data_IF_845413061149
#
_entry.id   IF_845413061149
#
_cell.length_a   1.000
_cell.length_b   1.000
_cell.length_c   1.000
_cell.angle_alpha   90.00
_cell.angle_beta   90.00
_cell.angle_gamma   90.00
#
_symmetry.space_group_name_H-M   'P 1'
#
loop_
_entity.id
_entity.type
_entity.pdbx_description
1 polymer ?
#
# COMPACT_ATOMS: atom_id res chain seq x y z
N UNK A 1 -24.07 16.83 44.60
CA UNK A 1 -25.68 16.93 44.35
C UNK A 1 -26.21 15.20 45.21
N UNK A 2 -27.22 15.64 46.04
CA UNK A 2 -27.59 13.95 46.70
C UNK A 2 -28.39 13.40 45.93
N UNK A 3 -27.62 12.11 45.65
CA UNK A 3 -28.64 11.22 44.70
C UNK A 3 -29.35 10.49 46.15
N UNK A 4 -30.72 10.17 45.94
CA UNK A 4 -31.51 9.58 46.94
C UNK A 4 -32.08 8.32 46.00
N UNK A 5 -32.07 7.26 46.91
CA UNK A 5 -32.84 5.75 46.84
C UNK A 5 -34.06 5.29 47.73
N UNK A 6 -35.12 5.13 46.50
CA UNK A 6 -36.32 5.01 46.43
C UNK A 6 -36.65 3.45 45.98
N UNK A 7 -37.76 3.04 46.56
CA UNK A 7 -38.30 1.80 46.26
C UNK A 7 -39.20 2.11 45.50
N UNK A 8 -39.72 1.80 44.04
CA UNK A 8 -40.51 2.21 43.40
C UNK A 8 -41.69 0.84 42.51
N UNK A 9 -42.79 1.07 42.71
CA UNK A 9 -43.70 0.00 41.78
C UNK A 9 -42.74 -0.01 40.01
N UNK A 10 -42.28 -1.21 39.70
CA UNK A 10 -41.21 -0.92 37.99
C UNK A 10 -42.50 -0.56 37.40
N UNK A 11 -44.42 -0.64 37.00
CA UNK A 11 -45.02 -0.05 36.50
C UNK A 11 -45.47 1.15 36.85
N UNK A 12 -45.10 1.95 37.84
CA UNK A 12 -45.22 3.72 37.54
C UNK A 12 -43.77 4.25 37.21
N UNK A 13 -43.10 3.26 36.85
CA UNK A 13 -41.52 4.19 35.70
C UNK A 13 -42.55 4.48 34.32
N UNK A 14 -41.65 5.61 34.03
CA UNK A 14 -41.84 6.15 32.41
C UNK A 14 -40.49 5.88 31.63
N UNK A 15 -40.80 4.65 31.11
CA UNK A 15 -39.67 4.12 29.86
C UNK A 15 -40.02 5.46 28.42
N UNK A 16 -39.10 6.04 28.81
CA UNK A 16 -39.02 7.47 27.39
C UNK A 16 -38.09 7.21 26.37
N UNK A 17 -38.25 7.63 25.23
CA UNK A 17 -37.54 7.27 24.10
C UNK A 17 -36.25 7.53 24.20
N UNK A 18 -35.09 6.08 23.94
CA UNK A 18 -34.13 5.50 24.55
C UNK A 18 -32.87 5.06 23.32
N UNK A 19 -31.89 5.43 23.65
CA UNK A 19 -30.52 4.99 22.45
C UNK A 19 -30.33 4.01 21.79
N UNK A 20 -30.47 2.95 23.00
CA UNK A 20 -31.05 1.75 22.51
C UNK A 20 -32.56 1.40 22.02
N UNK A 21 -32.79 0.36 20.35
CA UNK A 21 -33.73 0.85 19.93
C UNK A 21 -34.31 -0.23 20.32
N UNK A 22 -33.46 -1.81 20.52
CA UNK A 22 -34.19 -2.88 20.60
C UNK A 22 -33.77 -3.32 22.08
N UNK A 23 -34.96 -3.63 22.70
CA UNK A 23 -34.83 -4.30 23.66
C UNK A 23 -34.90 -6.12 23.96
N UNK A 24 -34.52 -6.52 23.71
CA UNK A 24 -34.35 -8.17 23.79
C UNK A 24 -34.08 -8.27 25.27
N UNK A 25 -35.38 -9.14 25.70
CA UNK A 25 -35.39 -9.34 27.13
C UNK A 25 -35.56 -11.19 27.04
N UNK A 26 -34.51 -11.50 27.34
CA UNK A 26 -34.26 -13.46 27.91
C UNK A 26 -34.75 -13.86 28.64
N UNK A 27 -35.09 -15.21 28.57
CA UNK A 27 -36.32 -15.60 29.37
C UNK A 27 -35.97 -16.01 30.59
N UNK A 28 -34.49 -16.13 30.28
CA UNK A 28 -33.77 -16.38 31.94
C UNK A 28 -33.24 -15.39 32.43
N UNK A 29 -33.15 -14.17 31.80
CA UNK A 29 -33.18 -12.85 32.38
C UNK A 29 -34.26 -12.42 33.52
N UNK A 30 -35.27 -12.48 32.64
CA UNK A 30 -36.88 -12.47 33.75
C UNK A 30 -36.45 -13.22 34.98
N UNK A 31 -36.64 -14.49 34.37
CA UNK A 31 -36.09 -15.38 35.25
C UNK A 31 -35.44 -15.56 36.64
N UNK A 32 -33.98 -14.61 36.53
CA UNK A 32 -33.34 -14.11 37.12
C UNK A 32 -33.64 -13.39 38.06
N UNK A 33 -34.59 -12.29 37.22
CA UNK A 33 -34.92 -10.88 38.06
C UNK A 33 -36.08 -11.39 38.72
N UNK A 34 -36.71 -11.99 38.63
CA UNK A 34 -37.88 -13.13 39.24
C UNK A 34 -37.15 -13.95 40.37
N UNK A 35 -36.67 -14.13 40.45
CA UNK A 35 -35.80 -15.11 41.71
C UNK A 35 -34.78 -14.23 42.38
N UNK A 36 -34.06 -13.19 41.92
CA UNK A 36 -33.53 -12.31 42.89
C UNK A 36 -33.44 -11.10 42.87
N UNK A 37 -34.71 -10.11 42.56
CA UNK A 37 -34.90 -8.59 41.77
C UNK A 37 -33.80 -8.18 41.34
N UNK A 38 -33.62 -6.87 41.15
CA UNK A 38 -33.54 -5.59 40.60
C UNK A 38 -32.07 -5.49 41.69
N UNK A 39 -30.61 -6.35 41.61
CA UNK A 39 -29.63 -5.96 42.26
C UNK A 39 -29.10 -4.93 42.05
N UNK A 40 -29.46 -3.84 40.64
CA UNK A 40 -28.57 -2.81 40.50
C UNK A 40 -29.41 -1.65 40.36
N UNK A 41 -29.71 -0.68 41.37
CA UNK A 41 -30.73 0.66 40.93
C UNK A 41 -31.07 0.65 39.59
N UNK A 42 -31.83 1.02 39.56
CA UNK A 42 -32.89 1.84 37.90
C UNK A 42 -32.56 3.30 38.32
N UNK A 43 -32.00 3.84 37.15
CA UNK A 43 -31.59 4.90 37.47
C UNK A 43 -32.88 6.27 36.66
N UNK A 44 -33.10 7.32 37.30
CA UNK A 44 -34.74 8.08 37.32
C UNK A 44 -34.23 9.73 37.01
N UNK A 45 -35.31 10.67 36.84
CA UNK A 45 -35.11 11.50 36.76
C UNK A 45 -36.53 12.40 37.57
N UNK A 46 -36.74 13.35 38.18
CA UNK A 46 -38.32 13.37 38.34
C UNK A 46 -38.50 13.93 37.04
N UNK A 47 -39.48 13.84 36.30
CA UNK A 47 -40.18 14.40 35.30
C UNK A 47 -41.29 15.05 35.23
N UNK A 48 -42.11 15.71 34.80
CA UNK A 48 -43.72 16.92 34.79
C UNK A 48 -44.75 15.52 34.89
N UNK A 49 -44.36 14.58 34.60
CA UNK A 49 -45.64 13.78 34.70
C UNK A 49 -45.33 12.36 35.48
N UNK A 50 -44.05 12.47 35.98
CA UNK A 50 -43.54 11.19 37.08
C UNK A 50 -42.23 10.41 36.63
N UNK A 51 -41.55 8.90 37.52
CA UNK A 51 -40.23 8.64 37.31
C UNK A 51 -39.95 8.55 36.02
N UNK A 52 -38.85 9.02 35.24
CA UNK A 52 -38.75 9.34 33.71
C UNK A 52 -37.34 8.00 34.38
N UNK A 53 -37.18 6.71 33.29
CA UNK A 53 -36.09 5.83 33.77
C UNK A 53 -35.05 6.62 32.45
N UNK A 54 -33.51 7.06 32.89
CA UNK A 54 -32.34 7.38 32.60
C UNK A 54 -31.30 6.07 32.07
N UNK A 55 -31.11 5.52 33.13
CA UNK A 55 -30.66 3.50 33.29
C UNK A 55 -31.24 2.86 33.76
N UNK A 56 -31.30 1.55 33.00
CA UNK A 56 -31.96 0.79 33.39
C UNK A 56 -33.17 -0.20 32.85
N UNK A 57 -33.59 0.10 31.22
CA UNK A 57 -34.37 0.17 30.71
C UNK A 57 -35.09 -1.37 30.47
N UNK A 58 -33.83 -2.38 30.27
CA UNK A 58 -33.91 -3.55 30.64
C UNK A 58 -34.21 -4.31 32.04
N UNK A 59 -33.95 -3.81 32.88
CA UNK A 59 -34.14 -3.86 33.78
C UNK A 59 -35.74 -3.82 34.85
N UNK A 60 -36.02 -2.75 34.57
CA UNK A 60 -37.45 -2.27 34.65
C UNK A 60 -38.49 -3.43 33.53
N UNK A 61 -38.11 -2.84 32.50
CA UNK A 61 -39.03 -4.01 31.89
C UNK A 61 -39.26 -5.41 31.82
N UNK A 62 -38.05 -6.38 32.32
CA UNK A 62 -37.75 -7.36 33.16
C UNK A 62 -38.39 -7.62 34.69
N UNK A 63 -38.64 -6.45 35.09
CA UNK A 63 -39.26 -6.17 36.52
C UNK A 63 -40.87 -6.35 36.19
N UNK A 64 -41.29 -5.07 35.43
CA UNK A 64 -42.49 -5.61 35.10
C UNK A 64 -42.83 -7.06 34.83
N UNK A 65 -42.37 -7.73 33.94
CA UNK A 65 -42.84 -9.12 33.27
C UNK A 65 -42.76 -9.97 34.52
N UNK A 66 -41.70 -10.21 35.43
CA UNK A 66 -41.59 -11.19 36.63
C UNK A 66 -42.87 -10.62 37.45
N UNK A 67 -43.28 -9.55 37.33
CA UNK A 67 -44.53 -9.06 38.66
C UNK A 67 -43.85 -8.66 39.84
N UNK A 68 -42.44 -8.24 39.69
CA UNK A 68 -42.04 -7.22 40.99
C UNK A 68 -42.90 -6.07 41.85
N UNK A 69 -42.97 -6.25 42.78
CA UNK A 69 -43.72 -5.13 43.50
C UNK A 69 -43.08 -4.18 43.77
N UNK A 70 -41.87 -3.68 43.69
CA UNK A 70 -40.93 -2.78 43.70
C UNK A 70 -39.59 -2.97 43.01
N UNK A 71 -38.80 -2.18 42.65
CA UNK A 71 -37.62 -1.99 42.45
C UNK A 71 -37.03 -0.70 43.14
N UNK A 72 -36.00 -0.80 43.20
CA UNK A 72 -34.77 0.07 43.69
C UNK A 72 -34.27 1.21 43.09
N UNK A 73 -35.08 2.00 42.54
CA UNK A 73 -34.29 3.53 42.09
C UNK A 73 -33.81 4.51 42.40
N UNK A 74 -32.42 5.10 42.17
CA UNK A 74 -31.77 6.19 41.95
C UNK A 74 -32.40 7.35 41.33
N UNK A 75 -32.92 8.28 42.62
CA UNK A 75 -33.47 9.70 41.87
C UNK A 75 -32.43 10.99 41.65
N UNK A 76 -32.17 11.27 40.21
CA UNK A 76 -31.41 12.22 40.06
C UNK A 76 -32.31 13.83 39.31
N UNK A 77 -31.19 15.08 39.78
CA UNK A 77 -31.93 15.92 39.34
C UNK A 77 -32.52 16.21 37.87
N UNK A 78 -33.38 16.73 37.27
CA UNK A 78 -34.42 16.50 36.24
C UNK A 78 -32.91 17.47 35.10
N UNK A 79 -32.41 16.29 34.08
CA UNK A 79 -32.22 16.93 33.07
C UNK A 79 -33.11 18.00 31.90
N UNK A 80 -32.62 18.84 31.68
CA UNK A 80 -33.90 19.46 31.39
C UNK A 80 -33.53 19.82 29.91
N UNK A 81 -32.29 19.38 29.57
CA UNK A 81 -31.37 19.55 28.02
C UNK A 81 -31.49 17.93 27.34
N UNK A 82 -32.18 17.70 26.27
CA UNK A 82 -32.27 16.56 25.62
C UNK A 82 -31.36 16.00 24.77
N UNK A 83 -30.24 16.79 24.28
CA UNK A 83 -28.87 16.63 23.74
C UNK A 83 -27.73 15.79 24.84
N UNK A 84 -28.27 16.46 26.23
CA UNK A 84 -27.08 15.78 27.80
C UNK A 84 -28.29 14.44 27.76
N UNK A 85 -29.30 14.67 28.12
CA UNK A 85 -29.81 12.78 28.08
C UNK A 85 -29.12 11.83 27.50
N UNK A 86 -29.05 12.19 26.07
CA UNK A 86 -28.50 11.07 24.57
C UNK A 86 -27.00 10.81 24.78
N UNK A 87 -26.69 11.98 25.67
CA UNK A 87 -25.03 12.06 26.23
C UNK A 87 -24.50 11.41 27.18
N UNK A 88 -25.05 11.47 28.28
CA UNK A 88 -25.74 10.53 28.95
C UNK A 88 -25.54 8.99 29.08
N UNK A 89 -26.24 8.83 28.59
CA UNK A 89 -27.11 7.57 27.73
C UNK A 89 -25.91 7.02 27.20
N UNK A 90 -24.93 7.60 25.83
CA UNK A 90 -24.32 6.80 25.12
C UNK A 90 -22.89 6.46 26.11
N UNK A 91 -22.29 7.55 26.96
CA UNK A 91 -21.44 7.18 27.87
C UNK A 91 -21.70 6.06 29.19
N UNK A 92 -23.04 5.80 29.85
CA UNK A 92 -23.32 5.06 30.24
C UNK A 92 -23.14 3.74 30.01
N UNK A 93 -23.43 3.39 28.40
CA UNK A 93 -23.81 2.58 27.70
C UNK A 93 -22.46 2.28 27.52
N UNK A 94 -21.77 2.65 26.89
CA UNK A 94 -20.22 2.74 26.24
C UNK A 94 -19.66 1.47 26.89
N UNK A 95 -19.62 1.94 28.67
CA UNK A 95 -18.51 0.62 29.34
C UNK A 95 -19.84 -0.47 29.68
N UNK A 96 -20.39 -0.70 29.18
CA UNK A 96 -21.55 -1.98 29.01
C UNK A 96 -22.11 -2.76 27.90
N UNK A 97 -21.22 -3.71 27.14
CA UNK A 97 -21.37 -3.92 25.76
C UNK A 97 -22.71 -3.85 25.47
N UNK A 98 -23.49 -3.00 24.71
CA UNK A 98 -24.86 -3.18 24.61
C UNK A 98 -25.34 -1.86 23.65
N UNK A 99 -24.37 -1.18 23.37
CA UNK A 99 -25.02 -0.48 22.18
C UNK A 99 -24.83 -1.26 21.04
N UNK A 100 -25.66 -1.87 20.00
CA UNK A 100 -24.92 -1.97 18.81
C UNK A 100 -24.73 -0.94 17.68
N UNK A 101 -23.73 -0.98 16.84
CA UNK A 101 -22.68 0.25 15.93
C UNK A 101 -23.87 0.82 15.28
N UNK A 102 -25.48 0.55 14.89
CA UNK A 102 -26.79 1.16 14.66
C UNK A 102 -27.02 2.22 15.93
N UNK A 103 -27.45 1.74 16.86
CA UNK A 103 -27.91 2.60 17.97
C UNK A 103 -26.87 3.65 18.47
N UNK A 104 -25.29 3.74 17.92
CA UNK A 104 -24.63 5.03 18.35
C UNK A 104 -24.71 5.87 17.11
N UNK A 105 -24.65 5.20 15.69
CA UNK A 105 -25.05 6.13 14.83
C UNK A 105 -26.04 7.08 14.89
N UNK A 106 -27.17 6.40 14.82
CA UNK A 106 -28.41 6.65 14.95
C UNK A 106 -28.59 7.96 16.55
N UNK A 107 -27.78 7.42 17.52
CA UNK A 107 -27.49 8.64 18.89
C UNK A 107 -26.72 10.12 18.62
N UNK A 108 -25.60 9.58 17.70
CA UNK A 108 -24.80 10.64 17.12
C UNK A 108 -25.18 11.69 16.12
N UNK A 109 -26.15 10.80 15.23
CA UNK A 109 -27.17 11.90 14.25
C UNK A 109 -28.42 12.76 15.24
N UNK A 110 -29.06 12.36 16.22
CA UNK A 110 -29.63 12.66 17.11
C UNK A 110 -29.49 14.19 17.83
N UNK A 111 -28.01 13.87 18.27
CA UNK A 111 -27.46 14.81 18.77
C UNK A 111 -27.01 15.84 18.27
N UNK A 112 -26.90 15.73 16.56
CA UNK A 112 -26.34 16.42 15.63
C UNK A 112 -28.02 17.58 15.00
N UNK A 113 -29.23 16.28 15.54
CA UNK A 113 -30.12 17.31 14.83
C UNK A 113 -30.65 18.02 16.10
N UNK A 114 -30.16 17.91 17.33
CA UNK A 114 -30.30 18.95 18.62
C UNK A 114 -29.07 20.22 18.57
N UNK A 115 -28.36 20.15 17.18
CA UNK A 115 -27.35 21.31 17.25
C UNK A 115 -26.17 21.31 17.40
N UNK A 116 -25.60 19.81 17.78
CA UNK A 116 -23.97 19.80 18.50
C UNK A 116 -23.86 19.75 17.37
N UNK A 117 -22.73 20.46 16.97
CA UNK A 117 -21.36 20.32 16.09
C UNK A 117 -20.84 18.56 16.13
N UNK A 118 -19.90 17.99 15.47
CA UNK A 118 -19.47 17.33 15.44
C UNK A 118 -18.15 17.10 16.31
N UNK A 119 -17.86 18.30 16.44
CA UNK A 119 -16.36 18.43 17.23
C UNK A 119 -17.18 18.74 19.28
N UNK A 120 -18.23 19.11 19.17
CA UNK A 120 -18.86 19.47 20.31
C UNK A 120 -19.29 18.05 21.15
N UNK A 121 -20.19 17.15 19.50
CA UNK A 121 -20.30 15.42 20.08
C UNK A 121 -18.81 14.76 20.42
N UNK A 122 -18.47 15.02 19.88
CA UNK A 122 -16.52 13.78 19.71
C UNK A 122 -16.14 14.11 21.56
N UNK A 123 -16.42 15.72 21.69
CA UNK A 123 -15.85 16.30 23.21
C UNK A 123 -16.57 15.51 24.38
N UNK A 124 -17.84 15.63 24.22
CA UNK A 124 -18.95 15.04 25.27
C UNK A 124 -19.27 13.24 25.16
N UNK A 125 -19.44 12.66 24.13
CA UNK A 125 -19.15 10.83 24.23
C UNK A 125 -17.36 10.75 24.63
N UNK A 126 -16.38 11.39 24.18
CA UNK A 126 -15.17 10.69 24.27
C UNK A 126 -14.79 10.15 23.21
N UNK A 127 -15.74 10.21 22.17
CA UNK A 127 -15.60 9.72 20.89
C UNK A 127 -14.37 10.32 20.15
N UNK A 128 -13.69 9.89 18.90
CA UNK A 128 -12.82 10.70 18.15
C UNK A 128 -13.71 11.29 17.37
N UNK A 129 -13.06 12.93 16.62
CA UNK A 129 -13.98 13.31 16.16
C UNK A 129 -13.92 13.00 14.40
N UNK A 130 -12.98 12.05 14.38
CA UNK A 130 -13.28 10.93 12.91
C UNK A 130 -14.12 10.22 12.49
N UNK A 131 -13.98 9.45 13.99
CA UNK A 131 -15.08 8.52 13.85
C UNK A 131 -16.69 9.11 13.79
N UNK A 132 -16.80 10.27 14.42
CA UNK A 132 -18.17 10.86 14.48
C UNK A 132 -18.18 11.94 13.19
N UNK A 133 -17.69 12.40 12.55
CA UNK A 133 -17.88 12.56 11.38
C UNK A 133 -18.24 11.56 10.51
N UNK A 134 -17.57 10.07 10.18
CA UNK A 134 -18.02 9.12 9.83
C UNK A 134 -19.24 8.96 10.49
N UNK A 135 -20.00 8.18 11.56
CA UNK A 135 -21.30 8.33 12.08
C UNK A 135 -21.87 9.25 11.54
N UNK A 136 -21.90 10.18 11.24
CA UNK A 136 -22.99 11.37 11.04
C UNK A 136 -23.45 10.83 9.10
N UNK A 137 -22.09 11.11 8.19
CA UNK A 137 -22.43 10.69 7.15
C UNK A 137 -23.03 8.84 7.00
N UNK A 138 -22.58 8.02 7.13
CA UNK A 138 -23.47 6.90 7.95
C UNK A 138 -24.97 7.32 7.89
N UNK A 139 -25.20 7.66 8.92
CA UNK A 139 -26.69 8.00 9.75
C UNK A 139 -27.88 9.35 8.76
N UNK A 140 -26.79 9.51 7.47
CA UNK A 140 -27.59 10.11 6.08
C UNK A 140 -27.82 9.50 5.48
N UNK A 141 -27.30 8.23 5.15
CA UNK A 141 -28.17 7.15 4.24
C UNK A 141 -28.95 6.02 4.76
N UNK A 142 -30.19 6.05 4.76
CA UNK A 142 -31.09 5.29 5.50
C UNK A 142 -30.39 3.43 5.05
N UNK A 143 -30.18 3.16 4.07
CA UNK A 143 -29.99 1.69 3.35
C UNK A 143 -29.04 1.37 4.23
N UNK A 144 -27.41 2.13 4.81
CA UNK A 144 -26.87 1.91 5.46
C UNK A 144 -27.04 1.55 7.28
N UNK A 145 -27.87 2.42 7.64
CA UNK A 145 -27.98 2.42 9.29
C UNK A 145 -29.23 0.97 9.28
N UNK A 146 -29.85 1.02 8.09
CA UNK A 146 -30.91 -0.84 8.24
C UNK A 146 -29.77 -1.58 7.99
N UNK A 147 -28.86 -1.80 7.11
CA UNK A 147 -27.97 -3.15 6.88
C UNK A 147 -27.12 -3.08 8.67
N UNK A 148 -26.38 -2.33 9.31
CA UNK A 148 -25.80 -2.15 10.21
C UNK A 148 -26.68 -2.34 11.40
N UNK A 149 -28.11 -2.27 11.51
CA UNK A 149 -29.36 -2.74 12.27
C UNK A 149 -29.56 -4.07 12.52
N UNK A 150 -29.77 -4.94 10.94
CA UNK A 150 -30.01 -6.00 10.75
C UNK A 150 -29.19 -7.13 11.18
N UNK A 151 -27.46 -7.05 10.91
CA UNK A 151 -26.70 -7.63 10.29
C UNK A 151 -25.26 -7.02 10.89
N UNK A 152 -25.45 -6.41 12.11
CA UNK A 152 -24.14 -5.74 12.96
C UNK A 152 -22.79 -5.45 12.26
N UNK A 153 -22.96 -5.09 11.10
CA UNK A 153 -21.84 -4.64 10.40
C UNK A 153 -20.85 -3.45 11.21
N UNK A 154 -19.32 -3.55 10.82
CA UNK A 154 -19.05 -2.64 11.54
C UNK A 154 -19.50 -1.19 10.65
N UNK A 155 -18.62 0.19 11.79
CA UNK A 155 -19.15 1.61 11.33
C UNK A 155 -18.07 1.76 9.76
N UNK A 156 -16.91 0.76 9.99
CA UNK A 156 -16.46 0.84 8.52
C UNK A 156 -16.47 0.20 6.64
N UNK A 157 -17.63 -0.53 7.05
CA UNK A 157 -18.41 -1.34 6.33
C UNK A 157 -19.54 -0.10 5.51
N UNK A 158 -20.45 0.33 6.89
CA UNK A 158 -21.55 1.03 6.64
C UNK A 158 -21.08 2.62 5.89
N UNK A 159 -19.88 2.71 6.37
CA UNK A 159 -19.25 4.11 5.51
C UNK A 159 -19.24 4.37 4.16
N UNK A 160 -18.29 2.80 3.79
CA UNK A 160 -18.27 2.61 2.84
C UNK A 160 -19.72 2.31 1.92
N UNK A 161 -20.08 1.81 2.46
CA UNK A 161 -22.01 1.61 1.67
C UNK A 161 -22.35 2.75 1.79
N UNK A 162 -22.19 3.89 2.26
CA UNK A 162 -22.96 5.29 2.41
C UNK A 162 -21.86 5.67 1.58
N UNK A 163 -20.68 6.05 0.80
CA UNK A 163 -20.05 6.46 0.04
C UNK A 163 -20.52 6.50 -1.18
N UNK A 164 -20.65 4.88 -1.92
CA UNK A 164 -21.09 4.34 -2.88
C UNK A 164 -22.63 4.70 -3.06
N UNK A 165 -23.59 4.47 -2.04
CA UNK A 165 -24.90 5.29 -1.92
C UNK A 165 -25.07 6.87 -2.59
N UNK A 166 -24.27 7.69 -2.12
CA UNK A 166 -24.39 8.94 -2.69
C UNK A 166 -24.14 9.37 -4.17
N UNK A 167 -23.90 8.07 -5.01
CA UNK A 167 -23.59 8.41 -5.87
C UNK A 167 -24.15 7.05 -6.95
N UNK A 168 -24.11 6.29 -6.48
CA UNK A 168 -24.88 4.43 -6.86
C UNK A 168 -25.42 3.63 -6.45
N UNK A 169 -26.80 4.16 -6.27
CA UNK A 169 -27.61 3.90 -5.13
C UNK A 169 -27.90 1.83 -5.77
N UNK A 170 -27.90 1.53 -6.71
CA UNK A 170 -27.76 0.16 -7.58
C UNK A 170 -26.75 -0.72 -6.65
N UNK A 171 -25.46 0.12 -7.29
CA UNK A 171 -24.44 -0.77 -6.49
C UNK A 171 -24.16 -0.71 -5.43
N UNK A 172 -24.59 0.34 -4.50
CA UNK A 172 -24.81 0.06 -2.90
C UNK A 172 -25.78 -1.07 -2.57
N UNK A 173 -26.94 -0.97 -3.14
CA UNK A 173 -27.74 -1.91 -2.75
C UNK A 173 -26.96 -3.70 -2.51
N UNK A 174 -26.52 -3.52 -4.39
CA UNK A 174 -25.49 -5.26 -4.41
C UNK A 174 -24.20 -5.21 -2.87
N UNK A 175 -23.76 -4.20 -2.40
CA UNK A 175 -23.09 -4.13 -1.38
C UNK A 175 -23.49 -4.62 -0.04
N UNK A 176 -24.46 -3.83 -0.03
CA UNK A 176 -25.49 -4.35 1.48
C UNK A 176 -26.06 -5.81 1.10
N UNK A 177 -26.33 -6.17 0.31
CA UNK A 177 -26.89 -7.87 0.29
C UNK A 177 -25.38 -8.60 0.55
N UNK A 178 -24.44 -8.16 -0.09
CA UNK A 178 -22.90 -8.90 0.29
C UNK A 178 -22.60 -8.63 1.70
N UNK A 179 -22.69 -7.68 2.14
CA UNK A 179 -22.58 -7.77 3.77
C UNK A 179 -23.52 -8.25 4.58
N UNK A 180 -24.91 -8.34 4.00
CA UNK A 180 -25.74 -9.01 4.30
C UNK A 180 -25.77 -10.34 4.71
N UNK A 181 -24.43 -10.99 3.36
CA UNK A 181 -24.19 -12.27 3.50
C UNK A 181 -23.04 -12.80 4.20
N UNK A 182 -22.22 -11.64 4.70
CA UNK A 182 -21.00 -11.93 5.51
C UNK A 182 -19.91 -11.50 4.42
N UNK A 183 -20.06 -11.08 3.43
CA UNK A 183 -18.76 -10.90 2.70
C UNK A 183 -18.29 -9.44 2.69
N UNK A 184 -16.68 -9.20 2.53
CA UNK A 184 -15.64 -8.31 2.43
C UNK A 184 -16.34 -7.47 1.24
N UNK A 185 -16.98 -6.36 1.15
CA UNK A 185 -17.25 -5.85 0.15
C UNK A 185 -15.98 -4.24 -0.25
N UNK A 186 -14.69 -4.41 0.97
CA UNK A 186 -13.79 -3.20 0.36
C UNK A 186 -12.77 -3.53 -0.80
N UNK A 187 -13.07 -4.80 -1.15
CA UNK A 187 -12.32 -5.12 -3.11
C UNK A 187 -13.46 -4.41 -3.76
N UNK A 188 -14.69 -4.48 -3.50
CA UNK A 188 -15.36 -3.89 -5.04
C UNK A 188 -15.71 -2.03 -4.19
N UNK A 189 -15.53 -2.28 -3.17
CA UNK A 189 -15.49 -0.21 -3.07
C UNK A 189 -13.83 0.36 -3.88
N UNK A 190 -13.08 -0.56 -3.48
CA UNK A 190 -11.71 0.27 -3.94
C UNK A 190 -11.80 0.23 -5.41
N UNK A 191 -12.24 -1.51 -5.71
CA UNK A 191 -12.27 -1.38 -7.39
C UNK A 191 -13.17 -0.16 -8.29
N UNK A 192 -14.34 0.03 -7.53
CA UNK A 192 -15.41 1.47 -7.68
C UNK A 192 -14.61 2.59 -7.61
N UNK A 193 -14.02 2.79 -6.78
CA UNK A 193 -13.82 4.46 -6.32
C UNK A 193 -11.76 4.46 -7.81
N UNK A 194 -11.75 3.14 -8.30
CA UNK A 194 -10.40 3.32 -9.16
C UNK A 194 -11.18 3.22 -11.00
N UNK A 195 -12.13 2.85 -10.74
CA UNK A 195 -12.71 2.72 -12.03
C UNK A 195 -13.52 4.49 -12.13
N UNK A 196 -14.05 4.90 -10.93
CA UNK A 196 -13.97 6.58 -10.91
C UNK A 196 -12.81 7.60 -11.24
N UNK A 197 -12.13 6.97 -10.25
CA UNK A 197 -10.95 7.61 -10.67
C UNK A 197 -10.61 7.38 -12.34
N UNK A 198 -10.57 6.80 -12.61
CA UNK A 198 -9.60 6.64 -13.95
C UNK A 198 -10.64 7.14 -15.17
N UNK A 199 -12.13 7.15 -14.97
CA UNK A 199 -13.37 7.84 -15.46
C UNK A 199 -12.66 9.67 -15.61
N UNK A 200 -12.97 10.30 -14.25
CA UNK A 200 -12.55 11.26 -14.14
C UNK A 200 -11.13 11.81 -14.50
N UNK A 201 -10.56 10.87 -14.73
CA UNK A 201 -8.96 11.36 -15.64
C UNK A 201 -8.96 11.20 -17.49
N UNK A 202 -10.03 10.25 -17.42
CA UNK A 202 -10.23 10.36 -19.06
C UNK A 202 -11.18 11.95 -19.21
N UNK A 203 -12.57 11.58 -18.41
CA UNK A 203 -13.10 12.95 -18.83
C UNK A 203 -12.02 14.67 -19.13
N UNK A 204 -11.38 14.71 -18.11
CA UNK A 204 -10.38 15.96 -17.81
C UNK A 204 -9.32 15.89 -18.99
N UNK A 205 -8.44 14.62 -19.55
CA UNK A 205 -7.78 14.19 -20.69
C UNK A 205 -8.26 14.78 -21.94
N UNK A 206 -9.90 14.34 -21.91
CA UNK A 206 -10.45 14.58 -23.29
C UNK A 206 -10.87 15.86 -23.00
N UNK A 207 -11.36 16.71 -22.52
CA UNK A 207 -11.67 17.86 -21.79
C UNK A 207 -10.38 19.24 -22.05
N UNK A 208 -9.53 18.31 -21.99
CA UNK A 208 -8.47 19.18 -22.43
C UNK A 208 -7.70 18.87 -23.87
N UNK A 209 -8.54 18.57 -24.92
CA UNK A 209 -8.34 17.77 -26.15
C UNK A 209 -7.00 17.10 -26.22
N UNK A 210 -7.11 15.87 -26.00
CA UNK A 210 -5.42 15.19 -25.87
C UNK A 210 -6.30 13.33 -26.24
N UNK A 211 -6.05 13.06 -26.82
CA UNK A 211 -6.40 11.47 -27.36
C UNK A 211 -5.69 10.80 -26.05
N UNK A 212 -6.61 9.80 -25.55
CA UNK A 212 -6.48 8.85 -24.35
C UNK A 212 -6.18 7.86 -25.41
N UNK A 213 -4.83 7.14 -25.36
CA UNK A 213 -4.45 5.91 -26.07
C UNK A 213 -4.26 4.61 -24.90
N UNK A 214 -4.07 3.64 -25.71
CA UNK A 214 -3.82 2.45 -24.72
C UNK A 214 -2.23 2.51 -24.38
N UNK A 215 -1.70 1.86 -22.96
CA UNK A 215 -0.27 2.21 -23.03
C UNK A 215 0.31 0.85 -23.48
N UNK A 216 2.02 1.82 -24.15
CA UNK A 216 2.36 0.89 -25.27
C UNK A 216 3.30 -0.34 -24.58
N UNK A 217 3.46 -1.03 -25.41
CA UNK A 217 3.89 -2.36 -25.69
C UNK A 217 5.43 -1.78 -25.05
N UNK A 218 6.23 -2.59 -24.40
CA UNK A 218 8.21 -2.24 -23.83
C UNK A 218 8.61 -1.59 -25.24
N UNK A 219 8.33 -2.27 -26.55
CA UNK A 219 8.83 -1.95 -27.84
C UNK A 219 8.24 -0.96 -28.95
N UNK A 220 7.32 -0.65 -28.59
CA UNK A 220 7.17 0.40 -29.22
C UNK A 220 7.84 1.84 -29.42
N UNK A 221 8.23 2.41 -30.75
CA UNK A 221 8.46 3.46 -30.72
C UNK A 221 8.05 4.92 -31.01
N UNK A 222 6.17 4.36 -31.16
CA UNK A 222 5.45 5.60 -31.66
C UNK A 222 4.36 5.21 -31.26
N UNK A 223 3.54 6.03 -30.62
CA UNK A 223 3.86 7.36 -29.68
C UNK A 223 5.23 7.04 -28.85
N UNK A 224 5.75 8.21 -28.24
CA UNK A 224 6.72 7.98 -27.41
C UNK A 224 6.37 8.74 -25.97
N UNK A 225 6.80 8.41 -24.87
CA UNK A 225 6.57 8.34 -24.04
C UNK A 225 7.37 9.73 -23.14
N UNK A 226 7.08 10.91 -22.78
CA UNK A 226 7.83 12.16 -21.87
C UNK A 226 9.08 12.01 -21.55
N UNK A 227 8.52 11.27 -20.81
CA UNK A 227 9.70 10.83 -20.23
C UNK A 227 11.09 10.42 -20.69
N UNK A 228 10.72 9.97 -22.15
CA UNK A 228 11.91 9.28 -22.99
C UNK A 228 12.26 10.28 -23.68
N UNK A 229 11.82 11.28 -23.59
CA UNK A 229 11.67 12.79 -24.97
C UNK A 229 12.55 13.90 -24.14
N UNK A 230 13.49 14.48 -25.62
CA UNK A 230 13.98 15.57 -25.15
C UNK A 230 14.21 16.69 -25.52
N UNK A 231 14.07 18.20 -25.40
CA UNK A 231 14.13 18.96 -26.10
C UNK A 231 15.45 19.52 -26.74
N UNK A 232 16.17 18.79 -26.42
CA UNK A 232 17.78 18.95 -27.32
C UNK A 232 18.05 18.04 -27.30
N UNK A 233 19.32 17.77 -28.55
CA UNK A 233 20.19 17.07 -28.94
C UNK A 233 21.34 16.32 -27.56
N UNK A 234 21.78 17.17 -26.85
CA UNK A 234 22.81 16.95 -26.01
C UNK A 234 21.89 16.24 -24.14
N UNK A 235 20.66 15.45 -24.67
CA UNK A 235 19.68 15.04 -23.52
C UNK A 235 19.88 15.58 -22.14
N UNK A 236 19.34 17.28 -22.03
CA UNK A 236 19.83 17.94 -20.98
C UNK A 236 18.45 18.32 -20.67
N UNK A 237 17.60 18.61 -21.46
CA UNK A 237 16.02 19.01 -20.84
C UNK A 237 14.95 17.88 -21.47
N UNK A 238 14.92 17.42 -20.26
CA UNK A 238 13.65 16.41 -20.56
C UNK A 238 12.21 17.18 -20.95
N UNK A 239 11.43 16.25 -21.66
CA UNK A 239 9.77 16.88 -21.72
C UNK A 239 9.12 16.42 -20.69
N UNK A 240 9.26 15.64 -19.80
CA UNK A 240 8.34 15.62 -18.41
C UNK A 240 8.46 16.24 -17.54
N UNK A 241 9.71 17.13 -17.68
CA UNK A 241 9.67 18.35 -16.80
C UNK A 241 8.89 19.80 -16.56
N UNK A 242 7.80 19.39 -18.18
CA UNK A 242 7.24 20.49 -18.83
C UNK A 242 5.61 20.22 -17.94
N UNK A 243 4.97 21.63 -18.23
CA UNK A 243 3.45 21.29 -17.57
C UNK A 243 2.92 20.81 -19.24
N UNK A 244 1.46 20.19 -18.93
CA UNK A 244 0.55 20.04 -20.15
C UNK A 244 0.57 20.90 -21.10
N UNK A 245 -0.03 22.30 -21.00
CA UNK A 245 0.24 23.47 -21.94
C UNK A 245 1.48 23.55 -21.96
N UNK A 246 2.71 23.17 -21.78
CA UNK A 246 3.83 23.58 -22.82
C UNK A 246 4.20 21.91 -23.37
N UNK A 247 3.65 21.11 -22.75
CA UNK A 247 3.76 20.14 -23.90
C UNK A 247 2.75 19.70 -25.06
N UNK A 248 1.66 20.35 -25.28
CA UNK A 248 0.73 20.28 -25.46
C UNK A 248 1.17 21.58 -26.80
N UNK A 249 1.94 22.34 -26.38
CA UNK A 249 2.75 23.90 -27.51
C UNK A 249 3.54 23.23 -28.47
N UNK A 250 4.79 22.29 -28.18
CA UNK A 250 5.63 21.20 -28.90
C UNK A 250 5.02 20.29 -29.51
N UNK A 251 4.34 19.58 -28.81
CA UNK A 251 3.46 18.54 -29.65
C UNK A 251 2.57 18.19 -30.47
N UNK A 252 1.84 19.94 -30.23
CA UNK A 252 0.54 19.99 -30.80
C UNK A 252 -0.40 18.89 -30.75
N UNK A 253 -1.10 18.47 -31.97
CA UNK A 253 -1.76 17.44 -32.20
C UNK A 253 -1.92 15.53 -32.00
N UNK A 254 -0.13 15.77 -31.92
CA UNK A 254 0.74 14.27 -31.68
C UNK A 254 0.57 14.56 -30.19
N UNK A 255 0.20 14.94 -28.97
CA UNK A 255 0.06 14.85 -27.92
C UNK A 255 -1.11 13.45 -27.59
N UNK A 256 -0.76 12.71 -26.84
CA UNK A 256 -1.38 11.39 -26.48
C UNK A 256 -1.24 11.29 -24.74
N UNK A 257 -2.16 10.74 -24.21
CA UNK A 257 -2.15 9.89 -22.87
C UNK A 257 -2.24 8.43 -22.86
N UNK A 258 -1.70 8.03 -22.01
CA UNK A 258 -1.41 6.85 -21.74
C UNK A 258 -2.27 6.99 -20.20
N UNK A 259 -2.86 5.81 -19.66
CA UNK A 259 -3.70 6.19 -18.49
C UNK A 259 -3.31 4.55 -17.73
N UNK A 260 -2.22 4.28 -17.06
CA UNK A 260 -1.69 3.12 -15.87
C UNK A 260 -2.13 3.50 -14.71
N UNK A 261 -1.58 2.62 -13.97
CA UNK A 261 -2.09 2.23 -12.28
C UNK A 261 -0.80 2.42 -11.62
N UNK A 262 -0.50 2.86 -10.63
CA UNK A 262 1.29 2.47 -9.74
C UNK A 262 0.20 2.44 -8.31
N UNK A 263 1.03 1.95 -7.51
CA UNK A 263 0.71 1.92 -6.13
C UNK A 263 1.49 3.22 -5.41
N UNK A 264 0.14 3.84 -4.86
CA UNK A 264 -0.31 5.79 -4.18
C UNK A 264 -0.81 5.26 -3.05
N UNK A 265 -1.35 6.96 -2.81
CA UNK A 265 -2.02 7.15 -1.36
C UNK A 265 -1.20 7.18 -0.44
N UNK A 266 -1.65 7.47 1.13
CA UNK A 266 -0.91 7.96 2.19
C UNK A 266 0.09 7.12 2.67
N UNK A 267 -0.18 5.64 2.64
CA UNK A 267 0.41 4.72 2.94
C UNK A 267 1.15 3.87 1.83
N UNK A 268 0.92 4.27 0.44
CA UNK A 268 1.47 3.54 -0.81
C UNK A 268 0.63 2.04 -0.97
N UNK A 269 0.31 1.81 -0.44
CA UNK A 269 -1.06 0.54 -0.32
C UNK A 269 -2.15 0.63 -1.49
N UNK A 270 -2.93 1.55 -2.00
CA UNK A 270 -3.59 1.94 -3.18
C UNK A 270 -3.51 2.11 -4.56
N UNK A 271 -4.19 1.65 -5.16
CA UNK A 271 -4.02 1.70 -6.67
C UNK A 271 -4.64 3.07 -6.46
N UNK A 272 -4.04 3.90 -7.72
CA UNK A 272 -3.98 5.60 -8.38
C UNK A 272 -3.94 5.37 -9.94
N UNK A 273 -5.01 6.00 -10.13
CA UNK A 273 -4.36 6.26 -12.00
C UNK A 273 -3.49 7.41 -11.96
N UNK A 274 -2.23 6.77 -12.78
CA UNK A 274 -1.51 7.63 -13.39
C UNK A 274 -1.90 7.79 -14.74
N UNK A 275 -1.25 9.17 -15.23
CA UNK A 275 -1.45 10.10 -16.21
C UNK A 275 -0.06 10.09 -16.79
N UNK A 276 0.21 9.23 -17.95
CA UNK A 276 1.46 9.65 -18.69
C UNK A 276 1.47 10.20 -19.94
N UNK A 277 2.30 11.01 -20.12
CA UNK A 277 2.01 11.72 -21.47
C UNK A 277 2.82 10.81 -22.72
N UNK A 278 2.40 11.25 -23.83
CA UNK A 278 3.43 10.67 -25.39
C UNK A 278 2.87 11.88 -26.21
N UNK A 279 4.32 11.76 -27.17
CA UNK A 279 4.24 12.20 -28.42
C UNK A 279 4.20 11.17 -29.75
N UNK A 280 3.28 11.44 -30.74
CA UNK A 280 3.11 10.93 -32.00
C UNK A 280 4.18 12.01 -32.88
N UNK A 281 4.83 11.02 -33.59
CA UNK A 281 5.57 11.55 -34.93
C UNK A 281 6.60 12.48 -33.72
N UNK A 282 7.43 12.10 -32.94
CA UNK A 282 8.20 12.88 -32.02
C UNK A 282 9.42 13.23 -33.41
N UNK A 283 9.59 12.55 -33.62
CA UNK A 283 11.24 13.22 -34.45
C UNK A 283 10.72 13.93 -35.37
N UNK A 284 9.97 13.95 -36.40
CA UNK A 284 9.27 15.06 -36.93
C UNK A 284 8.70 16.35 -36.44
N UNK A 285 8.19 16.34 -34.69
CA UNK A 285 8.01 17.51 -34.26
C UNK A 285 9.65 18.10 -33.54
N UNK A 286 10.87 17.33 -34.06
CA UNK A 286 11.74 18.15 -33.40
C UNK A 286 12.52 17.91 -31.87
N UNK A 287 11.93 16.52 -31.46
CA UNK A 287 12.00 16.00 -30.15
C UNK A 287 13.39 15.08 -30.42
N UNK A 288 14.26 14.89 -29.05
CA UNK A 288 14.81 13.97 -29.51
C UNK A 288 14.65 12.82 -28.53
N UNK A 289 15.04 11.83 -28.64
CA UNK A 289 15.05 10.22 -27.99
C UNK A 289 15.98 9.37 -28.04
N UNK A 290 16.58 8.99 -26.43
CA UNK A 290 17.55 8.21 -27.08
C UNK A 290 17.09 6.44 -27.60
N UNK A 291 18.20 6.03 -28.34
CA UNK A 291 17.43 5.66 -29.44
C UNK A 291 17.41 4.02 -27.65
N UNK A 292 16.91 3.34 -27.75
CA UNK A 292 16.48 1.72 -27.33
C UNK A 292 17.42 1.12 -28.34
N UNK A 293 17.94 1.02 -28.98
CA UNK A 293 18.62 0.55 -30.24
C UNK A 293 20.31 1.35 -30.05
N UNK A 294 20.43 2.12 -29.12
CA UNK A 294 22.18 2.78 -29.31
C UNK A 294 23.22 2.07 -28.98
N UNK A 295 22.85 0.56 -28.92
CA UNK A 295 24.26 -0.61 -29.00
C UNK A 295 24.23 -0.79 -30.41
N UNK A 296 23.56 -0.39 -31.54
CA UNK A 296 23.53 -0.84 -32.86
C UNK A 296 24.02 0.30 -34.05
N UNK A 297 24.36 1.27 -33.12
CA UNK A 297 25.05 3.05 -34.10
C UNK A 297 26.16 1.98 -34.31
N UNK A 298 26.56 2.19 -35.34
CA UNK A 298 28.22 1.79 -35.80
C UNK A 298 28.47 3.15 -35.81
N UNK A 299 30.11 3.71 -35.19
CA UNK A 299 30.54 4.63 -35.43
C UNK A 299 30.87 4.96 -36.71
N UNK A 300 30.97 6.18 -37.29
CA UNK A 300 31.02 7.07 -37.93
C UNK A 300 32.56 6.51 -38.61
N UNK A 301 32.45 6.11 -39.87
CA UNK A 301 34.06 5.60 -40.71
C UNK A 301 34.85 7.17 -40.50
N UNK A 302 36.45 6.43 -39.88
CA UNK A 302 37.32 7.18 -40.11
C UNK A 302 37.41 8.47 -41.31
N UNK A 303 37.52 9.90 -41.12
CA UNK A 303 37.72 10.79 -42.16
C UNK A 303 39.37 11.15 -42.96
N UNK A 304 39.97 10.72 -42.31
CA UNK A 304 41.96 11.22 -42.09
C UNK A 304 42.03 9.64 -42.47
N UNK A 305 43.53 9.36 -43.02
CA UNK A 305 44.30 8.01 -42.53
C UNK A 305 44.74 7.93 -40.94
N UNK A 306 45.33 9.26 -40.64
CA UNK A 306 45.83 9.45 -39.05
C UNK A 306 44.85 9.23 -38.02
N UNK A 307 43.68 9.36 -38.39
CA UNK A 307 42.16 8.29 -37.69
C UNK A 307 41.65 7.17 -37.87
N UNK A 308 42.37 6.71 -38.81
CA UNK A 308 42.23 5.21 -39.53
C UNK A 308 42.98 4.17 -38.81
N UNK A 309 44.58 5.21 -38.61
CA UNK A 309 45.33 4.38 -37.80
C UNK A 309 45.28 4.36 -36.58
N UNK A 310 45.25 5.72 -35.78
CA UNK A 310 44.26 5.31 -34.33
C UNK A 310 43.33 4.53 -34.06
N UNK A 311 42.17 4.21 -34.57
CA UNK A 311 41.04 3.28 -34.53
C UNK A 311 41.90 2.03 -34.56
N UNK A 312 42.63 1.79 -35.61
CA UNK A 312 43.02 0.50 -35.45
C UNK A 312 44.19 0.46 -34.54
N UNK A 313 44.74 1.10 -33.95
CA UNK A 313 45.57 0.98 -32.51
C UNK A 313 44.59 0.80 -31.15
N UNK A 314 43.48 1.68 -31.52
CA UNK A 314 42.68 1.49 -30.24
C UNK A 314 42.11 -0.06 -30.20
N UNK A 315 41.56 -0.64 -31.72
CA UNK A 315 41.03 -1.41 -31.57
C UNK A 315 41.81 -2.72 -31.33
N UNK A 316 43.58 -2.95 -31.34
CA UNK A 316 43.90 -3.49 -31.38
C UNK A 316 44.25 -3.95 -29.74
N UNK A 317 44.02 -2.37 -28.71
CA UNK A 317 44.57 -2.53 -27.41
C UNK A 317 43.05 -3.09 -26.52
N UNK A 318 42.35 -2.70 -27.65
CA UNK A 318 40.65 -3.39 -27.14
C UNK A 318 41.05 -4.77 -27.01
N UNK A 319 41.67 -5.18 -28.09
CA UNK A 319 41.44 -6.64 -28.04
C UNK A 319 42.50 -7.40 -27.07
N UNK A 320 43.55 -7.09 -26.92
CA UNK A 320 44.49 -7.12 -25.58
C UNK A 320 44.13 -7.50 -24.30
N UNK A 321 42.88 -6.02 -24.28
CA UNK A 321 42.50 -5.92 -22.58
C UNK A 321 41.98 -7.04 -22.81
N UNK A 322 40.71 -7.21 -23.79
CA UNK A 322 39.36 -8.33 -23.75
C UNK A 322 40.20 -9.44 -23.33
N UNK A 323 41.48 -10.12 -24.30
CA UNK A 323 42.06 -11.25 -23.57
C UNK A 323 42.48 -11.12 -22.17
N UNK A 324 42.85 -10.42 -21.75
CA UNK A 324 43.89 -10.20 -20.67
C UNK A 324 42.64 -10.20 -18.90
N UNK A 325 41.53 -10.00 -19.86
CA UNK A 325 40.22 -9.80 -19.69
C UNK A 325 39.21 -11.03 -18.90
N UNK A 326 39.60 -12.19 -19.65
CA UNK A 326 38.99 -13.21 -19.68
C UNK A 326 40.22 -14.05 -19.03
N UNK A 327 41.17 -13.99 -19.19
CA UNK A 327 41.93 -14.41 -18.05
C UNK A 327 42.20 -14.18 -16.73
N UNK A 328 42.07 -12.84 -16.38
CA UNK A 328 41.73 -12.57 -15.45
C UNK A 328 40.20 -12.91 -14.74
N UNK A 329 39.57 -12.92 -15.40
CA UNK A 329 38.06 -13.36 -14.41
C UNK A 329 38.55 -15.05 -14.14
N UNK A 330 38.72 -15.88 -15.01
CA UNK A 330 39.46 -17.30 -14.75
C UNK A 330 39.88 -17.26 -13.33
N UNK A 331 41.13 -16.49 -12.75
CA UNK A 331 41.52 -16.08 -11.91
C UNK A 331 40.55 -15.52 -10.17
N UNK A 332 40.21 -15.18 -10.81
CA UNK A 332 38.70 -14.35 -10.03
C UNK A 332 37.96 -15.00 -9.56
N UNK A 333 37.41 -16.25 -10.85
CA UNK A 333 35.82 -17.43 -10.29
C UNK A 333 36.94 -18.25 -9.20
N UNK A 334 38.04 -18.72 -9.60
CA UNK A 334 38.82 -19.35 -8.54
C UNK A 334 39.20 -19.11 -7.03
N UNK A 335 39.53 -17.96 -7.30
CA UNK A 335 39.52 -16.77 -5.70
C UNK A 335 38.08 -17.45 -5.45
N UNK A 336 36.96 -16.69 -5.86
CA UNK A 336 35.71 -16.57 -5.33
C UNK A 336 35.47 -17.98 -4.66
N UNK A 337 35.19 -18.82 -5.56
CA UNK A 337 34.84 -20.26 -5.39
C UNK A 337 35.40 -20.57 -4.35
N UNK A 338 36.98 -20.33 -3.60
CA UNK A 338 38.05 -20.38 -2.27
C UNK A 338 37.21 -19.53 -1.17
N UNK A 339 36.29 -18.57 -1.82
CA UNK A 339 36.22 -17.71 -0.68
C UNK A 339 35.03 -18.75 0.25
N UNK A 340 33.74 -18.57 -0.96
CA UNK A 340 32.45 -19.87 -0.77
C UNK A 340 33.23 -20.82 -0.08
N UNK A 341 34.37 -21.62 -0.11
CA UNK A 341 34.32 -22.23 0.96
C UNK A 341 34.53 -22.06 2.14
N UNK A 342 35.26 -21.06 2.70
CA UNK A 342 35.50 -20.75 4.10
C UNK A 342 34.56 -20.81 4.95
N UNK A 343 34.94 -21.65 6.41
CA UNK A 343 34.04 -21.61 7.59
C UNK A 343 33.61 -19.94 7.57
N UNK A 344 34.19 -19.22 7.42
CA UNK A 344 33.35 -17.90 7.99
C UNK A 344 33.14 -17.16 7.16
N UNK A 345 33.09 -15.91 6.27
CA UNK A 345 32.66 -15.34 5.09
C UNK A 345 33.42 -13.51 5.72
N UNK A 346 34.26 -13.04 4.74
CA UNK A 346 34.95 -11.62 4.88
C UNK A 346 34.31 -10.77 5.69
N UNK A 347 34.10 -9.92 6.62
CA UNK A 347 33.81 -9.11 7.01
C UNK A 347 33.04 -7.92 6.03
N UNK A 348 32.08 -7.64 6.10
CA UNK A 348 31.21 -6.84 5.69
C UNK A 348 30.60 -7.39 4.43
N UNK A 349 30.85 -8.72 4.30
CA UNK A 349 30.20 -9.59 2.88
C UNK A 349 28.50 -9.01 3.08
N UNK A 350 27.45 -8.86 4.63
CA UNK A 350 26.73 -8.60 4.20
C UNK A 350 26.14 -7.35 3.36
N UNK A 351 27.09 -6.14 3.51
CA UNK A 351 26.74 -4.85 2.70
C UNK A 351 26.51 -5.33 1.31
N UNK A 352 28.00 -6.06 1.46
CA UNK A 352 28.01 -6.26 -0.16
C UNK A 352 27.38 -6.95 -0.88
N UNK A 353 26.50 -7.76 -0.61
CA UNK A 353 24.92 -8.34 -0.72
C UNK A 353 24.10 -7.36 -0.95
N UNK A 354 24.03 -7.01 -0.07
CA UNK A 354 23.11 -5.73 -0.01
C UNK A 354 23.29 -4.40 -1.27
N UNK A 355 24.26 -4.22 -1.41
CA UNK A 355 24.55 -3.04 -2.54
C UNK A 355 24.91 -3.56 -3.98
N UNK A 356 25.31 -5.08 -4.04
CA UNK A 356 25.70 -5.64 -5.48
C UNK A 356 23.99 -6.17 -5.83
N UNK A 357 23.01 -6.84 -4.86
CA UNK A 357 21.86 -6.87 -5.49
C UNK A 357 20.74 -5.17 -5.73
N UNK A 358 21.05 -4.25 -5.11
CA UNK A 358 20.42 -2.63 -5.62
C UNK A 358 21.13 -2.36 -6.74
N UNK A 359 22.25 -2.86 -7.50
CA UNK A 359 22.74 -2.79 -8.95
C UNK A 359 22.33 -3.32 -9.86
N UNK A 360 21.55 -4.37 -9.26
CA UNK A 360 21.20 -5.42 -10.59
C UNK A 360 19.84 -5.00 -11.14
N UNK A 361 20.04 -5.31 -12.54
CA UNK A 361 18.64 -5.10 -13.41
C UNK A 361 18.15 -6.17 -13.98
N UNK A 362 17.71 -6.99 -13.01
CA UNK A 362 17.15 -8.32 -13.36
C UNK A 362 17.17 -9.70 -14.17
N UNK A 363 17.91 -10.33 -13.72
CA UNK A 363 18.05 -12.18 -13.59
C UNK A 363 19.42 -12.77 -13.08
N UNK A 364 19.01 -13.37 -12.05
CA UNK A 364 20.10 -14.05 -11.23
C UNK A 364 20.86 -15.65 -12.27
N UNK A 365 21.76 -15.39 -12.38
CA UNK A 365 22.53 -16.23 -13.25
C UNK A 365 22.75 -17.54 -12.01
N UNK A 366 21.84 -18.12 -12.08
CA UNK A 366 21.95 -19.58 -11.12
C UNK A 366 22.97 -19.89 -11.52
N UNK A 367 23.12 -20.49 -12.94
CA UNK A 367 23.86 -21.21 -13.23
C UNK A 367 25.56 -20.53 -12.67
N UNK A 368 25.96 -19.43 -13.34
CA UNK A 368 26.92 -19.12 -12.30
C UNK A 368 27.06 -19.47 -10.70
N UNK A 369 25.98 -18.96 -10.13
CA UNK A 369 25.63 -18.98 -8.40
C UNK A 369 26.16 -20.22 -7.95
N UNK A 370 25.55 -21.29 -8.66
CA UNK A 370 25.86 -22.99 -8.67
C UNK A 370 27.59 -23.60 -8.52
N UNK A 371 27.44 -22.48 -9.82
CA UNK A 371 29.32 -22.87 -10.21
C UNK A 371 30.36 -22.58 -9.02
N UNK A 372 29.97 -21.39 -8.35
CA UNK A 372 30.90 -20.42 -7.26
C UNK A 372 31.04 -21.51 -6.00
N UNK A 373 29.81 -21.76 -5.47
CA UNK A 373 28.97 -22.70 -4.62
C UNK A 373 30.17 -24.50 -4.67
N UNK A 374 30.30 -24.85 -5.80
CA UNK A 374 30.57 -26.40 -6.45
C UNK A 374 29.44 -27.09 -5.88
N UNK A 375 28.29 -26.86 -5.94
CA UNK A 375 27.03 -27.55 -5.99
C UNK A 375 26.88 -28.58 -6.80
N UNK A 376 26.71 -29.96 -6.75
CA UNK A 376 26.02 -30.86 -7.25
C UNK A 376 25.50 -30.99 -8.29
N UNK A 377 26.02 -32.01 -9.39
CA UNK A 377 25.38 -31.89 -10.74
C UNK A 377 24.10 -32.67 -10.83
N UNK A 378 23.71 -33.30 -9.42
CA UNK A 378 22.20 -33.98 -9.51
C UNK A 378 20.96 -33.69 -10.09
N UNK A 379 21.17 -32.26 -10.32
CA UNK A 379 19.90 -31.60 -10.93
C UNK A 379 20.23 -30.88 -12.25
N UNK A 380 19.31 -30.89 -13.43
CA UNK A 380 19.30 -30.55 -14.24
C UNK A 380 19.89 -29.04 -14.51
N UNK A 381 21.17 -28.93 -15.85
CA UNK A 381 21.88 -28.07 -15.80
C UNK A 381 20.53 -26.33 -16.22
N UNK A 382 19.98 -26.67 -16.30
CA UNK A 382 18.60 -25.60 -16.46
C UNK A 382 18.25 -24.97 -15.68
N UNK A 383 18.52 -25.60 -14.22
CA UNK A 383 17.65 -24.93 -13.02
C UNK A 383 18.28 -24.66 -11.73
N UNK A 384 19.41 -23.70 -11.64
CA UNK A 384 20.49 -23.49 -10.42
C UNK A 384 19.98 -23.05 -9.37
N UNK A 385 18.45 -22.75 -9.77
CA UNK A 385 18.09 -22.03 -8.22
C UNK A 385 17.09 -23.06 -7.67
N UNK A 386 16.90 -24.67 -7.72
CA UNK A 386 16.63 -25.47 -7.66
C UNK A 386 17.60 -26.33 -6.75
N UNK A 387 18.63 -26.31 -7.53
CA UNK A 387 20.05 -27.05 -6.69
C UNK A 387 20.09 -26.03 -5.22
N UNK A 388 20.40 -25.08 -5.34
CA UNK A 388 20.61 -23.94 -4.35
C UNK A 388 19.56 -24.32 -2.77
N UNK A 389 18.17 -23.92 -3.93
CA UNK A 389 17.24 -24.24 -2.34
C UNK A 389 17.19 -25.61 -1.73
N UNK A 390 17.12 -26.54 -2.47
CA UNK A 390 17.41 -28.04 -2.08
C UNK A 390 18.93 -27.94 -0.83
N UNK A 391 19.97 -27.23 -1.45
CA UNK A 391 21.16 -26.90 -0.69
C UNK A 391 20.74 -26.53 0.89
N UNK A 392 19.99 -25.05 0.54
CA UNK A 392 19.42 -24.37 1.75
C UNK A 392 18.65 -25.27 2.99
N UNK A 393 17.62 -25.99 2.32
CA UNK A 393 16.81 -27.03 3.34
C UNK A 393 17.51 -28.36 4.09
N UNK A 394 18.69 -28.77 3.21
CA UNK A 394 19.39 -29.96 3.83
C UNK A 394 20.19 -29.36 4.47
N UNK A 395 20.81 -27.79 4.48
CA UNK A 395 21.69 -27.37 5.12
C UNK A 395 21.71 -25.77 5.28
N UNK A 396 20.79 -25.26 6.00
CA UNK A 396 19.96 -23.78 6.17
C UNK A 396 21.41 -22.77 7.18
N UNK A 397 22.39 -23.42 7.64
CA UNK A 397 23.75 -22.87 7.98
C UNK A 397 24.71 -21.79 6.51
N UNK A 398 24.37 -23.04 6.04
CA UNK A 398 25.17 -22.23 4.12
C UNK A 398 24.26 -20.71 3.73
N UNK A 399 23.19 -20.92 4.30
CA UNK A 399 22.32 -19.37 3.86
C UNK A 399 23.38 -18.36 3.51
N UNK A 400 24.10 -17.97 4.43
CA UNK A 400 24.93 -16.80 4.31
C UNK A 400 26.09 -17.13 2.92
N UNK A 401 26.36 -17.86 2.46
CA UNK A 401 27.66 -18.41 1.82
C UNK A 401 26.15 -18.52 0.52
N UNK A 402 25.69 -18.96 0.46
CA UNK A 402 24.42 -18.94 -0.80
C UNK A 402 23.96 -17.56 -1.04
N UNK A 403 23.47 -16.51 -0.06
CA UNK A 403 23.46 -14.83 -0.42
C UNK A 403 24.40 -14.55 -1.24
N UNK A 404 25.90 -14.39 -0.64
CA UNK A 404 27.21 -14.16 -1.21
C UNK A 404 26.58 -14.42 -2.70
N UNK A 405 27.28 -15.81 -2.89
CA UNK A 405 27.31 -16.50 -3.70
C UNK A 405 26.41 -15.94 -5.20
N UNK A 406 25.18 -16.00 -4.91
CA UNK A 406 23.70 -14.86 -5.63
C UNK A 406 24.61 -14.01 -5.98
N UNK A 407 25.06 -12.98 -5.06
CA UNK A 407 25.18 -11.60 -5.60
C UNK A 407 26.96 -11.08 -5.97
N UNK A 408 27.58 -12.72 -6.03
CA UNK A 408 28.70 -12.52 -6.86
C UNK A 408 28.03 -13.07 -8.35
N UNK A 409 27.22 -14.06 -8.41
CA UNK A 409 26.92 -14.71 -9.70
C UNK A 409 26.11 -13.78 -10.20
N UNK A 410 25.41 -12.36 -9.82
CA UNK A 410 24.84 -11.11 -10.86
C UNK A 410 25.50 -10.81 -11.42
N UNK A 411 26.74 -10.15 -10.74
CA UNK A 411 28.28 -9.68 -11.76
C UNK A 411 28.93 -10.22 -12.60
N UNK A 412 29.37 -11.47 -12.12
CA UNK A 412 30.27 -12.39 -12.77
C UNK A 412 29.72 -13.56 -13.92
N UNK A 413 28.51 -13.71 -13.85
CA UNK A 413 26.88 -14.15 -14.58
C UNK A 413 26.50 -13.00 -15.72
N UNK A 414 26.54 -11.80 -15.45
CA UNK A 414 26.28 -10.82 -16.14
C UNK A 414 26.80 -10.90 -17.73
N UNK A 415 25.79 -10.83 -18.27
CA UNK A 415 25.88 -10.85 -20.47
C UNK A 415 27.17 -9.92 -20.32
N UNK A 416 28.12 -10.93 -21.19
CA UNK A 416 29.57 -10.16 -22.05
C UNK A 416 30.60 -9.99 -20.55
N UNK A 417 30.12 -9.83 -19.33
CA UNK A 417 31.45 -9.53 -18.39
C UNK A 417 32.65 -10.50 -17.89
N UNK A 418 32.53 -11.51 -18.66
CA UNK A 418 33.52 -12.47 -18.99
C UNK A 418 34.36 -11.81 -20.05
N UNK A 419 34.13 -11.12 -21.19
CA UNK A 419 34.77 -10.36 -22.08
C UNK A 419 35.11 -9.14 -22.10
N UNK A 420 33.87 -8.31 -21.55
CA UNK A 420 33.49 -6.75 -21.49
C UNK A 420 33.65 -6.34 -20.71
N UNK A 421 33.97 -7.21 -18.99
CA UNK A 421 33.77 -6.01 -17.71
C UNK A 421 34.69 -5.31 -17.27
N UNK A 422 35.61 -5.02 -17.81
CA UNK A 422 36.47 -3.75 -17.90
C UNK A 422 35.39 -2.73 -18.21
N UNK A 423 35.04 -2.69 -18.78
CA UNK A 423 33.46 -1.48 -19.48
C UNK A 423 32.66 -1.07 -18.00
N UNK A 424 32.15 -2.25 -17.50
CA UNK A 424 30.73 -2.46 -16.71
C UNK A 424 30.87 -1.38 -15.62
N UNK A 425 29.53 -0.86 -15.32
CA UNK A 425 29.86 0.35 -14.44
C UNK A 425 29.78 -0.81 -12.67
N UNK A 426 30.93 0.26 -11.80
CA UNK A 426 30.71 -0.08 -10.52
C UNK A 426 32.19 -1.05 -10.74
N UNK A 427 32.56 -1.65 -12.19
CA UNK A 427 33.37 -2.82 -11.64
C UNK A 427 34.86 -2.41 -10.74
N UNK A 428 35.00 -1.05 -10.80
CA UNK A 428 36.30 -0.84 -10.06
C UNK A 428 35.83 -0.97 -8.68
N UNK A 429 35.48 -0.43 -8.12
CA UNK A 429 34.44 -0.67 -6.38
C UNK A 429 34.40 -1.90 -6.37
N UNK A 430 33.87 -3.19 -7.29
CA UNK A 430 33.76 -4.07 -7.20
C UNK A 430 35.48 -5.26 -6.99
N UNK A 431 36.18 -4.94 -8.10
CA UNK A 431 37.33 -4.88 -7.97
C UNK A 431 38.36 -4.99 -6.45
N UNK A 432 38.01 -3.48 -6.15
CA UNK A 432 38.70 -2.94 -4.64
C UNK A 432 38.24 -3.69 -3.88
N UNK A 433 36.64 -4.25 -4.11
CA UNK A 433 36.36 -5.08 -2.03
C UNK A 433 36.70 -6.32 -2.49
N UNK A 434 36.77 -7.11 -3.92
CA UNK A 434 37.35 -8.29 -3.68
C UNK A 434 39.04 -8.65 -3.43
N UNK A 435 39.75 -7.04 -3.50
CA UNK A 435 40.94 -7.07 -2.92
C UNK A 435 41.20 -6.56 -1.94
N UNK A 436 40.26 -6.14 -0.93
CA UNK A 436 40.07 -6.22 0.42
C UNK A 436 39.78 -7.33 0.64
N UNK A 437 39.41 -8.47 0.46
CA UNK A 437 38.99 -9.94 0.64
C UNK A 437 40.34 -10.76 0.37
N UNK A 438 41.20 -10.13 -0.08
CA UNK A 438 42.48 -11.00 -0.02
C UNK A 438 42.75 -11.35 -1.88
N UNK A 439 41.91 -11.12 -2.64
CA UNK A 439 42.24 -11.26 -3.87
C UNK A 439 43.06 -10.16 -4.52
N UNK A 440 44.04 -10.80 -5.04
CA UNK A 440 45.54 -10.04 -5.78
C UNK A 440 45.05 -9.66 -7.47
N UNK A 441 44.61 -8.46 -7.67
CA UNK A 441 44.26 -8.19 -9.00
C UNK A 441 45.43 -8.03 -10.15
N UNK A 442 44.68 -8.60 -11.04
CA UNK A 442 45.46 -8.49 -12.52
C UNK A 442 46.26 -7.49 -13.10
N UNK A 443 47.11 -7.51 -13.78
CA UNK A 443 47.55 -5.70 -14.61
C UNK A 443 46.26 -4.89 -15.20
N UNK A 444 45.41 -5.67 -15.90
CA UNK A 444 44.46 -5.22 -16.57
C UNK A 444 43.40 -4.82 -15.53
N UNK A 445 43.18 -5.16 -14.41
CA UNK A 445 42.12 -5.27 -13.32
C UNK A 445 42.72 -4.14 -12.38
N UNK A 446 44.21 -3.72 -11.97
CA UNK A 446 44.69 -2.80 -11.98
C UNK A 446 44.53 -1.56 -12.22
N UNK A 447 44.94 -1.61 -13.76
CA UNK A 447 44.37 -0.65 -14.47
C UNK A 447 43.04 0.00 -14.69
N UNK A 448 41.89 -1.01 -14.72
CA UNK A 448 41.09 -0.66 -14.35
C UNK A 448 40.64 0.63 -13.07
N UNK A 449 40.91 -0.55 -12.14
CA UNK A 449 40.90 0.38 -10.56
C UNK A 449 41.68 1.79 -10.48
N UNK A 450 42.44 1.72 -10.96
CA UNK A 450 43.55 3.02 -11.14
C UNK A 450 43.00 4.30 -11.92
N UNK A 451 42.62 4.20 -13.52
CA UNK A 451 41.65 4.36 -14.15
C UNK A 451 40.48 5.36 -13.62
N UNK A 452 39.59 4.39 -12.84
CA UNK A 452 38.25 5.00 -12.44
C UNK A 452 38.97 6.36 -11.10
N UNK A 453 40.34 6.40 -10.43
CA UNK A 453 40.54 7.23 -9.46
C UNK A 453 41.18 8.78 -10.37
N UNK A 454 41.20 8.32 -11.55
CA UNK A 454 41.39 9.89 -12.01
C UNK A 454 40.71 10.10 -13.08
N UNK A 455 39.49 10.05 -13.26
CA UNK A 455 38.23 10.22 -13.44
C UNK A 455 37.14 10.87 -12.28
#
# INVERSE_FOLDING_TARGET
>A
MSMEIREVAPGDLIVAANVRRDVALTKEFVASVKQHGVKVPVLVQEGPTGLEVLDGQRRTLAAVEAGLSVVPVVVQPVVTDEGQRIVDQLVVNEHRSGLSNADQVEAIRDLALFGLSASAIAKKTGEKKATVDVALKVAAVPAAVEVMREKQVSLEDAAMLAEVAEVDEEFAAELGEKLAKGYNVGYDVREWRFERAKAAAMAEIEAAGVEVVEPLGYDADDPRAVRDLFLDEAFERRMDGLDEAEMKQIAGDGLVAFLSWGWGGADRNERVVEVEYGVRGWRERGLFGRDRSAYASKPAAPTTPEEAEALKAERRAARERTKAWEIATEGRLVFLQGLLQRKTLPAGWELQVALLLCRSSSNINWSMAKGLLQASEQDSEYVGYLTLRRMLSENPARAAHVALAVALAEREGGRDFDRKGWQAEGVADYLRLLNGWGYELADVEREVVEGAQAA
#
